data_IF_766806356392
#
_entry.id   IF_766806356392
#
_cell.length_a   1.000
_cell.length_b   1.000
_cell.length_c   1.000
_cell.angle_alpha   90.00
_cell.angle_beta   90.00
_cell.angle_gamma   90.00
#
_symmetry.space_group_name_H-M   'P 1'
#
loop_
_entity.id
_entity.type
_entity.pdbx_description
1 polymer ?
#
# COMPACT_ATOMS: atom_id res chain seq x y z
N UNK A 1 -24.31 14.70 9.31
CA UNK A 1 -25.55 14.03 9.64
C UNK A 1 -25.87 13.42 7.87
N UNK A 2 -25.99 11.61 8.09
CA UNK A 2 -26.35 11.30 6.84
C UNK A 2 -27.31 10.23 6.98
N UNK A 3 -28.27 9.40 6.01
CA UNK A 3 -28.94 8.65 5.82
C UNK A 3 -28.41 7.15 5.17
N UNK A 4 -28.83 6.62 6.07
CA UNK A 4 -28.33 5.20 5.71
C UNK A 4 -28.91 4.54 4.83
N UNK A 5 -28.22 3.62 3.33
CA UNK A 5 -28.79 3.68 2.26
C UNK A 5 -29.16 2.06 1.70
N UNK A 6 -28.71 1.35 3.03
CA UNK A 6 -28.67 0.29 3.26
C UNK A 6 -29.23 -0.21 4.45
N UNK A 7 -29.00 -1.70 4.92
CA UNK A 7 -28.89 -1.58 6.42
C UNK A 7 -27.82 -2.49 6.74
N UNK A 8 -27.25 -1.27 7.87
CA UNK A 8 -25.83 -1.48 8.34
C UNK A 8 -25.97 -2.56 9.77
N UNK A 9 -25.32 -3.16 9.93
CA UNK A 9 -25.07 -4.33 10.90
C UNK A 9 -24.08 -3.64 11.87
N UNK A 10 -23.84 -4.05 12.74
CA UNK A 10 -22.56 -3.73 13.63
C UNK A 10 -21.75 -5.55 14.16
N UNK A 11 -20.47 -5.95 13.94
CA UNK A 11 -20.08 -6.98 14.41
C UNK A 11 -20.38 -6.81 15.66
N UNK A 12 -20.21 -8.30 16.27
CA UNK A 12 -20.50 -8.70 17.74
C UNK A 12 -20.04 -7.92 18.54
N UNK A 13 -18.44 -7.93 18.55
CA UNK A 13 -17.54 -6.80 19.44
C UNK A 13 -18.19 -5.04 18.89
N UNK A 14 -19.44 -4.09 18.35
CA UNK A 14 -19.57 -3.12 18.19
C UNK A 14 -18.43 -2.65 18.14
N UNK A 15 -17.30 -2.75 17.17
CA UNK A 15 -16.69 -1.96 16.99
C UNK A 15 -16.59 -1.70 14.97
N UNK A 16 -17.27 -2.30 14.44
CA UNK A 16 -17.09 -2.35 13.06
C UNK A 16 -18.74 -2.45 12.30
N UNK A 17 -19.26 -1.48 11.15
CA UNK A 17 -20.43 -1.44 10.61
C UNK A 17 -20.12 -2.49 9.19
N UNK A 18 -20.91 -3.66 9.22
CA UNK A 18 -21.30 -4.53 8.04
C UNK A 18 -22.86 -4.21 7.46
N UNK A 19 -22.35 -4.80 5.86
CA UNK A 19 -23.56 -5.08 5.69
C UNK A 19 -24.82 -5.75 5.89
N UNK A 20 -25.50 -6.14 5.35
CA UNK A 20 -26.91 -6.98 5.26
C UNK A 20 -25.92 -8.11 4.64
N UNK A 21 -26.55 -9.36 5.60
CA UNK A 21 -25.79 -10.94 5.31
C UNK A 21 -24.77 -10.94 5.28
N UNK A 22 -23.72 -9.92 6.21
CA UNK A 22 -22.24 -10.25 6.63
C UNK A 22 -22.15 -11.94 7.83
N UNK A 23 -21.25 -11.91 7.25
CA UNK A 23 -21.15 -13.54 8.87
C UNK A 23 -20.79 -12.80 9.65
N UNK A 24 -20.34 -11.52 10.00
CA UNK A 24 -19.98 -10.74 11.13
C UNK A 24 -21.40 -9.89 11.47
N UNK A 25 -21.97 -9.94 10.49
CA UNK A 25 -23.89 -9.03 11.10
C UNK A 25 -24.11 -9.79 12.36
N UNK A 26 -24.18 -9.24 13.52
CA UNK A 26 -24.46 -9.64 14.57
C UNK A 26 -25.94 -8.65 15.45
N UNK A 27 -25.57 -7.01 15.14
CA UNK A 27 -26.51 -6.40 16.01
C UNK A 27 -26.95 -5.41 14.37
N UNK A 28 -28.62 -5.15 14.54
CA UNK A 28 -28.95 -3.98 13.26
C UNK A 28 -28.61 -2.94 14.09
N UNK A 29 -28.31 -2.00 13.29
CA UNK A 29 -27.33 -0.55 13.44
C UNK A 29 -28.33 0.60 12.95
N UNK A 30 -28.25 0.32 11.88
CA UNK A 30 -29.24 1.40 10.89
C UNK A 30 -30.12 0.74 9.86
N UNK A 31 -31.25 0.97 10.01
CA UNK A 31 -32.37 0.76 8.83
C UNK A 31 -31.95 1.34 7.55
N UNK A 32 -32.90 0.93 6.55
CA UNK A 32 -32.53 1.79 4.80
C UNK A 32 -33.33 3.16 5.25
N UNK A 33 -32.50 4.36 5.42
CA UNK A 33 -33.60 5.66 5.62
C UNK A 33 -33.47 5.83 6.96
N UNK A 34 -32.40 5.41 7.78
CA UNK A 34 -32.51 5.81 8.49
C UNK A 34 -31.26 6.51 9.10
N UNK A 35 -31.23 7.95 10.33
CA UNK A 35 -30.27 8.32 10.49
C UNK A 35 -29.01 8.33 11.03
N UNK A 36 -28.09 8.45 10.56
CA UNK A 36 -26.99 7.97 10.79
C UNK A 36 -25.81 9.60 11.31
N UNK A 37 -25.27 9.54 12.29
CA UNK A 37 -24.71 10.45 12.72
C UNK A 37 -23.44 10.74 11.96
N UNK A 38 -22.33 11.49 11.88
CA UNK A 38 -21.56 12.02 11.18
C UNK A 38 -20.00 11.19 11.79
N UNK A 39 -20.32 11.08 13.36
CA UNK A 39 -19.70 10.41 14.30
C UNK A 39 -19.65 9.06 14.11
N UNK A 40 -20.89 8.57 14.06
CA UNK A 40 -20.75 6.74 13.50
C UNK A 40 -20.73 6.69 12.61
N UNK A 41 -20.30 7.40 11.41
CA UNK A 41 -20.14 6.99 9.84
C UNK A 41 -18.98 7.33 10.18
N UNK A 42 -17.95 8.31 10.54
CA UNK A 42 -16.83 7.98 10.64
C UNK A 42 -15.77 6.70 11.67
N UNK A 43 -16.54 6.51 13.18
CA UNK A 43 -16.38 5.50 13.61
C UNK A 43 -15.99 3.96 13.43
N UNK A 44 -17.55 3.95 12.13
CA UNK A 44 -17.51 2.44 11.83
C UNK A 44 -16.91 2.31 10.58
N UNK A 45 -16.64 3.51 9.70
CA UNK A 45 -16.06 4.25 8.27
C UNK A 45 -17.39 3.91 7.34
N UNK A 46 -18.58 4.10 7.71
CA UNK A 46 -19.44 4.12 6.61
C UNK A 46 -19.62 5.54 5.78
N UNK A 47 -19.63 5.17 4.33
CA UNK A 47 -19.35 6.08 3.41
C UNK A 47 -20.86 5.88 2.52
N UNK A 48 -21.86 7.26 2.47
CA UNK A 48 -22.90 7.40 1.57
C UNK A 48 -24.14 6.41 2.57
N UNK A 49 -24.24 6.10 3.58
CA UNK A 49 -25.13 5.66 4.52
C UNK A 49 -24.83 3.93 4.12
N UNK A 50 -23.66 3.28 3.35
CA UNK A 50 -23.45 2.11 3.05
C UNK A 50 -22.08 1.44 4.20
N UNK A 51 -21.94 0.45 4.09
CA UNK A 51 -21.26 -0.15 5.13
C UNK A 51 -20.19 -0.55 3.80
N UNK A 52 -18.68 -0.35 4.25
CA UNK A 52 -17.78 -0.89 3.16
C UNK A 52 -17.47 -2.73 3.24
N UNK A 53 -18.12 -3.20 2.21
CA UNK A 53 -17.73 -4.91 2.21
C UNK A 53 -16.05 -5.20 2.44
N UNK A 54 -16.48 -6.26 3.20
CA UNK A 54 -15.38 -6.45 3.56
C UNK A 54 -14.77 -7.48 2.62
N UNK A 55 -14.03 -6.99 1.63
CA UNK A 55 -13.20 -7.49 0.73
C UNK A 55 -11.78 -7.17 -0.04
N UNK A 56 -11.36 -6.14 0.83
CA UNK A 56 -10.75 -5.77 0.70
C UNK A 56 -9.50 -4.86 1.52
N UNK A 57 -8.44 -4.69 2.04
CA UNK A 57 -8.39 -3.58 3.53
C UNK A 57 -7.75 -1.84 2.73
N UNK A 58 -8.75 -1.77 2.61
CA UNK A 58 -8.93 -0.08 1.59
C UNK A 58 -7.58 1.16 2.95
N UNK A 59 -6.72 1.05 3.26
CA UNK A 59 -5.91 2.41 2.86
C UNK A 59 -6.68 3.18 3.88
N UNK A 60 -5.64 3.99 4.65
CA UNK A 60 -5.66 5.43 5.16
C UNK A 60 -6.17 6.19 4.73
N UNK A 61 -6.82 6.93 6.09
CA UNK A 61 -7.41 8.43 5.18
C UNK A 61 -6.75 9.69 4.61
N UNK A 62 -7.26 9.83 3.10
CA UNK A 62 -6.40 10.70 2.57
C UNK A 62 -7.38 12.12 2.61
N UNK A 63 -6.44 12.93 3.16
CA UNK A 63 -6.99 14.04 3.53
C UNK A 63 -7.24 15.09 2.04
N UNK A 64 -8.21 15.61 1.84
CA UNK A 64 -9.16 16.23 0.62
C UNK A 64 -7.99 17.06 0.07
N UNK A 65 -7.35 17.40 -0.78
CA UNK A 65 -6.73 18.13 -1.79
C UNK A 65 -7.24 17.97 -3.28
N UNK A 66 -7.94 18.90 -3.78
CA UNK A 66 -8.42 19.71 -5.24
C UNK A 66 -8.10 19.24 -6.26
N UNK A 67 -8.78 19.37 -6.94
CA UNK A 67 -8.62 19.41 -8.46
C UNK A 67 -8.11 20.03 -9.44
N UNK A 68 -7.19 19.20 -10.40
CA UNK A 68 -6.63 19.49 -11.50
C UNK A 68 -5.75 19.26 -11.90
N UNK A 69 -5.43 18.79 -13.31
CA UNK A 69 -4.57 18.67 -14.22
C UNK A 69 -3.50 17.86 -14.38
N UNK A 70 -4.08 16.67 -15.71
CA UNK A 70 -3.15 16.09 -16.68
C UNK A 70 -1.87 17.20 -17.16
N UNK A 71 -0.90 17.42 -17.43
CA UNK A 71 -0.49 17.00 -18.64
C UNK A 71 0.63 15.99 -19.41
N UNK A 72 -0.01 15.06 -20.52
CA UNK A 72 0.92 14.82 -20.89
C UNK A 72 1.75 15.48 -21.89
N UNK A 73 2.98 15.15 -21.20
CA UNK A 73 3.94 15.51 -22.32
C UNK A 73 4.87 16.55 -21.60
N UNK A 74 6.43 16.30 -21.09
CA UNK A 74 8.18 16.01 -21.93
C UNK A 74 8.88 15.23 -21.30
N UNK A 75 9.51 14.44 -22.47
CA UNK A 75 10.69 14.10 -22.59
C UNK A 75 11.98 14.91 -22.29
N UNK A 76 12.76 14.16 -21.17
CA UNK A 76 14.25 14.45 -20.77
C UNK A 76 14.46 15.81 -20.75
N UNK A 77 15.70 16.45 -19.85
CA UNK A 77 16.90 15.96 -19.99
C UNK A 77 17.47 15.45 -18.24
N UNK A 78 18.37 14.46 -18.90
CA UNK A 78 19.24 14.02 -17.88
C UNK A 78 20.29 15.40 -17.59
N UNK A 79 20.68 15.46 -15.84
CA UNK A 79 22.27 15.48 -15.69
C UNK A 79 21.78 15.82 -13.98
N UNK A 80 21.97 15.32 -13.01
CA UNK A 80 22.50 15.47 -11.54
C UNK A 80 22.01 14.20 -10.88
N UNK A 81 23.17 13.30 -10.44
CA UNK A 81 22.36 12.18 -9.83
C UNK A 81 21.43 12.38 -8.46
N UNK A 82 20.28 12.00 -8.38
CA UNK A 82 19.61 12.10 -7.46
C UNK A 82 18.74 10.12 -7.28
N UNK A 83 18.59 9.77 -6.15
CA UNK A 83 18.33 8.18 -5.87
C UNK A 83 17.17 7.85 -6.01
N UNK A 84 16.19 8.40 -6.95
CA UNK A 84 15.19 8.13 -7.50
C UNK A 84 15.02 6.94 -8.83
N UNK A 85 15.87 6.73 -9.39
CA UNK A 85 15.99 5.72 -10.57
C UNK A 85 16.83 4.17 -9.93
N UNK A 86 17.37 4.31 -9.12
CA UNK A 86 17.98 3.49 -8.33
C UNK A 86 16.78 2.58 -7.59
N UNK A 87 16.60 3.36 -6.76
CA UNK A 87 14.85 2.96 -6.00
C UNK A 87 13.76 1.83 -6.74
N UNK A 88 13.79 2.93 -7.93
CA UNK A 88 12.92 1.83 -9.31
C UNK A 88 13.22 0.61 -9.83
N UNK A 89 15.02 0.65 -10.04
CA UNK A 89 15.44 -0.61 -10.06
C UNK A 89 15.24 -1.78 -9.27
N UNK A 90 15.00 -1.45 -8.03
CA UNK A 90 15.04 -2.18 -6.85
C UNK A 90 13.32 -2.86 -6.62
N UNK A 91 12.85 -1.53 -7.31
CA UNK A 91 10.82 -2.57 -6.98
C UNK A 91 11.04 -3.35 -8.76
N UNK A 92 12.09 -3.89 -9.03
CA UNK A 92 11.60 -4.95 -10.06
C UNK A 92 11.88 -6.23 -9.77
N UNK A 93 12.57 -6.34 -8.61
CA UNK A 93 12.60 -7.60 -7.74
C UNK A 93 11.27 -7.85 -6.81
N UNK A 94 10.26 -8.82 -7.19
CA UNK A 94 9.54 -8.98 -6.43
C UNK A 94 9.50 -9.56 -4.64
N UNK A 95 8.46 -8.69 -3.90
CA UNK A 95 8.69 -8.62 -3.05
C UNK A 95 9.49 -7.15 -2.12
N UNK A 96 10.02 -6.37 -3.22
CA UNK A 96 10.39 -5.69 -2.65
C UNK A 96 9.62 -4.42 -3.86
N UNK A 97 8.79 -3.44 -2.36
CA UNK A 97 8.23 -2.25 -3.25
C UNK A 97 8.75 -1.07 -2.78
N UNK A 98 8.03 0.07 -3.07
CA UNK A 98 8.69 1.47 -2.67
C UNK A 98 9.10 1.74 -0.91
N UNK A 99 8.51 1.07 -0.28
CA UNK A 99 9.00 1.55 0.59
C UNK A 99 10.36 0.37 1.12
N UNK A 100 9.89 -0.40 0.83
CA UNK A 100 11.54 -1.54 0.98
C UNK A 100 12.58 -1.37 0.50
N UNK A 101 12.40 -1.30 -0.97
CA UNK A 101 13.57 -0.03 -1.63
C UNK A 101 14.15 1.35 -0.81
N UNK A 102 12.66 1.97 -0.53
CA UNK A 102 13.57 3.32 0.16
C UNK A 102 14.55 2.53 1.55
N UNK A 103 13.76 1.84 2.55
CA UNK A 103 14.85 0.75 3.68
C UNK A 103 16.17 0.66 3.09
N UNK A 104 16.02 -0.07 1.77
CA UNK A 104 17.51 -0.88 1.41
C UNK A 104 18.57 0.42 0.90
N UNK A 105 17.79 1.66 0.42
CA UNK A 105 18.45 2.85 -0.07
C UNK A 105 19.12 3.30 1.05
N UNK A 106 18.44 3.13 2.34
CA UNK A 106 18.71 4.46 3.88
C UNK A 106 20.05 3.07 4.33
N UNK A 107 19.59 1.93 3.52
CA UNK A 107 21.16 0.62 3.97
C UNK A 107 22.06 1.10 3.07
N UNK A 108 22.36 1.62 2.26
CA UNK A 108 23.07 1.83 1.62
C UNK A 108 23.55 0.48 -0.21
N UNK A 109 21.70 0.13 0.11
CA UNK A 109 21.71 -0.91 -0.82
C UNK A 109 20.69 -0.16 -1.80
N UNK A 110 21.14 0.63 -2.72
CA UNK A 110 20.47 1.56 -3.58
C UNK A 110 20.40 0.96 -5.12
N UNK A 111 20.93 0.27 -5.50
CA UNK A 111 21.23 -0.97 -6.81
C UNK A 111 20.73 -2.08 -6.94
N UNK A 112 20.50 -2.64 -7.72
CA UNK A 112 20.87 -4.44 -8.12
C UNK A 112 21.66 -5.23 -7.42
N UNK A 113 22.71 -4.39 -8.48
CA UNK A 113 24.22 -4.80 -8.07
C UNK A 113 24.60 -4.80 -6.58
N UNK A 114 24.18 -3.91 -5.85
CA UNK A 114 24.58 -3.75 -4.48
C UNK A 114 23.59 -4.78 -3.71
N UNK A 115 22.79 -4.71 -4.47
CA UNK A 115 21.19 -5.94 -3.74
C UNK A 115 21.86 -7.66 -3.64
N UNK A 116 22.20 -7.39 -4.99
CA UNK A 116 22.64 -8.92 -5.63
C UNK A 116 24.12 -9.23 -4.73
N UNK A 117 25.30 -7.93 -4.25
CA UNK A 117 25.74 -8.58 -3.13
C UNK A 117 26.02 -8.54 -1.85
N UNK A 118 24.86 -8.42 -1.48
CA UNK A 118 23.90 -8.87 0.01
C UNK A 118 24.43 -10.18 0.06
N UNK A 119 25.07 -10.21 1.47
CA UNK A 119 24.98 -11.90 2.15
C UNK A 119 23.40 -12.05 2.84
N UNK A 120 23.05 -13.15 2.35
CA UNK A 120 21.45 -13.08 2.72
C UNK A 120 21.46 -13.74 4.46
N UNK A 121 22.57 -14.15 4.97
CA UNK A 121 22.66 -14.69 5.97
C UNK A 121 23.13 -13.73 7.13
N UNK A 122 23.72 -12.63 6.52
CA UNK A 122 23.69 -11.32 7.63
C UNK A 122 23.52 -10.24 6.71
N UNK A 123 22.43 -9.71 6.54
CA UNK A 123 21.46 -9.01 5.92
C UNK A 123 21.92 -7.93 6.98
N UNK A 124 21.69 -6.56 6.02
CA UNK A 124 22.08 -4.81 6.54
C UNK A 124 20.38 -5.05 7.49
N UNK A 125 20.57 -4.20 8.86
CA UNK A 125 19.45 -3.84 9.70
C UNK A 125 18.59 -2.89 8.52
N UNK A 126 17.40 -2.86 8.37
CA UNK A 126 16.58 -1.79 7.37
C UNK A 126 16.15 -0.97 8.89
N UNK A 127 16.35 -0.01 8.67
CA UNK A 127 16.01 0.71 9.94
C UNK A 127 14.69 1.13 9.81
N UNK A 128 13.94 0.86 10.85
CA UNK A 128 12.03 1.13 10.47
C UNK A 128 11.52 0.48 10.04
N UNK A 129 11.94 -0.66 9.42
CA UNK A 129 11.21 -1.64 8.44
C UNK A 129 10.56 -2.73 9.73
N UNK A 130 9.52 -3.31 9.59
CA UNK A 130 9.23 -4.34 10.67
C UNK A 130 8.32 -5.38 9.25
N UNK A 131 8.73 -5.94 8.55
CA UNK A 131 8.56 -6.71 7.41
C UNK A 131 9.11 -7.88 7.60
N UNK A 132 8.29 -8.71 7.09
CA UNK A 132 9.67 -10.22 6.92
C UNK A 132 10.70 -10.10 5.43
N UNK A 133 11.57 -9.97 5.84
CA UNK A 133 12.98 -9.89 4.23
C UNK A 133 13.69 -11.02 4.33
N UNK A 134 12.69 -11.81 2.51
CA UNK A 134 13.05 -12.38 2.08
C UNK A 134 14.55 -12.60 1.10
N UNK A 135 15.33 -11.85 2.31
CA UNK A 135 17.48 -11.32 1.51
C UNK A 135 17.78 -12.68 0.68
N UNK A 136 16.85 -14.13 0.76
CA UNK A 136 17.61 -15.16 -0.05
C UNK A 136 16.79 -14.87 -1.54
N UNK A 137 15.84 -14.49 -1.21
CA UNK A 137 14.74 -14.77 -2.79
C UNK A 137 15.14 -12.70 -3.24
N UNK A 138 15.58 -11.86 -2.35
CA UNK A 138 15.55 -10.77 -3.26
C UNK A 138 17.31 -10.88 -3.81
N UNK A 139 18.22 -11.48 -2.93
CA UNK A 139 19.29 -11.62 -3.59
C UNK A 139 19.15 -12.44 -4.83
N UNK A 140 18.58 -13.90 -4.75
CA UNK A 140 18.38 -14.79 -5.48
C UNK A 140 18.11 -13.89 -7.08
N UNK A 141 16.69 -13.31 -6.83
CA UNK A 141 16.61 -12.32 -7.93
C UNK A 141 17.28 -10.82 -8.60
N UNK A 142 17.80 -10.53 -7.74
CA UNK A 142 18.98 -9.39 -8.16
C UNK A 142 19.82 -9.77 -8.67
N UNK A 143 20.43 -11.17 -8.50
CA UNK A 143 21.53 -11.48 -8.90
C UNK A 143 20.71 -12.17 -10.77
N UNK A 144 19.88 -12.23 -11.01
CA UNK A 144 18.64 -12.95 -12.28
C UNK A 144 18.82 -12.11 -12.75
N UNK A 145 18.39 -10.40 -12.07
CA UNK A 145 18.15 -9.18 -12.63
C UNK A 145 19.23 -8.18 -13.21
N UNK A 146 20.52 -8.69 -11.83
CA UNK A 146 22.05 -7.85 -12.19
C UNK A 146 22.46 -8.22 -13.22
N UNK A 147 22.85 -9.91 -13.75
CA UNK A 147 23.52 -10.17 -14.81
C UNK A 147 22.82 -8.95 -15.87
N UNK A 148 23.89 -8.83 -16.62
CA UNK A 148 23.91 -7.73 -17.86
C UNK A 148 23.56 -8.50 -18.98
N UNK A 149 22.05 -8.28 -19.42
CA UNK A 149 20.85 -8.89 -19.95
C UNK A 149 21.12 -7.51 -20.77
N UNK A 150 22.37 -7.94 -21.79
CA UNK A 150 22.32 -7.46 -22.95
C UNK A 150 21.04 -7.94 -23.88
N UNK A 151 19.86 -6.87 -23.84
CA UNK A 151 18.96 -6.97 -25.05
C UNK A 151 18.76 -5.82 -25.25
N UNK A 152 19.52 -4.34 -26.11
CA UNK A 152 18.79 -3.34 -26.69
C UNK A 152 19.57 -4.05 -27.90
N UNK A 153 18.75 -4.54 -29.19
CA UNK A 153 18.99 -4.73 -30.53
C UNK A 153 17.85 -4.50 -31.22
#
# INVERSE_FOLDING_TARGET
>A
MMKAAERIYLNADKSRAVPEGHKDAAFLYAAIGDEIPDSAAEKYRLTDGRAKPEGKPAQKPEKPRTPKSNPNGTQKPQTGATPKDEAHELTKVKGIGAGTAKALAAAGVDTIAALAGVDPASPPALEGWRGIANWQDWVAEAKALGAPNTDQE
#
